data_IF_994558017663
#
_entry.id   IF_994558017663
#
_cell.length_a   1.000
_cell.length_b   1.000
_cell.length_c   1.000
_cell.angle_alpha   90.00
_cell.angle_beta   90.00
_cell.angle_gamma   90.00
#
_symmetry.space_group_name_H-M   'P 1'
#
loop_
_entity.id
_entity.type
_entity.pdbx_description
1 polymer ?
#
# COMPACT_ATOMS: atom_id res chain seq x y z
N UNK A 1 3.64 35.45 -24.52
CA UNK A 1 4.85 34.87 -24.00
C UNK A 1 5.01 34.50 -22.74
N UNK A 2 4.66 35.45 -22.35
CA UNK A 2 4.96 35.32 -20.52
C UNK A 2 3.74 34.21 -19.82
N UNK A 3 2.98 33.83 -20.47
CA UNK A 3 1.96 32.97 -19.56
C UNK A 3 2.73 31.33 -19.11
N UNK A 4 3.50 31.35 -20.10
CA UNK A 4 3.83 29.77 -19.83
C UNK A 4 5.08 29.50 -18.48
N UNK A 5 5.92 30.49 -18.41
CA UNK A 5 6.79 30.68 -17.06
C UNK A 5 6.21 30.53 -15.83
N UNK A 6 5.38 31.65 -15.72
CA UNK A 6 4.18 31.10 -14.45
C UNK A 6 3.49 29.71 -14.10
N UNK A 7 3.08 29.13 -15.00
CA UNK A 7 2.87 27.73 -14.63
C UNK A 7 3.53 26.65 -14.56
N UNK A 8 4.60 26.83 -14.95
CA UNK A 8 6.07 26.35 -14.61
C UNK A 8 6.39 26.45 -13.48
N UNK A 9 6.90 27.59 -13.24
CA UNK A 9 6.98 27.95 -11.58
C UNK A 9 5.83 27.79 -10.20
N UNK A 10 4.44 27.95 -10.87
CA UNK A 10 3.72 27.39 -9.98
C UNK A 10 3.89 25.74 -9.64
N UNK A 11 3.75 25.05 -10.86
CA UNK A 11 3.84 23.76 -10.57
C UNK A 11 5.21 23.25 -10.19
N UNK A 12 6.35 23.62 -9.71
CA UNK A 12 7.36 23.59 -9.54
C UNK A 12 7.40 23.16 -8.03
N UNK A 13 6.95 24.50 -7.14
CA UNK A 13 7.12 24.89 -6.08
C UNK A 13 5.73 24.20 -5.61
N UNK A 14 4.34 23.90 -6.19
CA UNK A 14 3.71 22.53 -5.94
C UNK A 14 4.32 21.44 -5.92
N UNK A 15 5.11 20.50 -6.43
CA UNK A 15 5.82 19.57 -6.21
C UNK A 15 6.79 19.60 -4.98
N UNK A 16 7.40 20.93 -4.74
CA UNK A 16 8.33 20.93 -3.70
C UNK A 16 7.63 21.05 -2.09
N UNK A 17 6.52 21.49 -2.54
CA UNK A 17 5.67 21.37 -1.56
C UNK A 17 4.98 20.22 -0.70
N UNK A 18 4.36 19.15 -1.89
CA UNK A 18 3.78 17.84 -1.72
C UNK A 18 5.29 16.96 -1.70
N UNK A 19 6.15 17.23 -1.62
CA UNK A 19 7.70 15.96 -1.45
C UNK A 19 7.81 16.08 -0.23
N UNK A 20 7.94 17.52 0.62
CA UNK A 20 8.13 17.88 2.39
C UNK A 20 6.72 17.24 2.74
N UNK A 21 5.99 17.47 2.27
CA UNK A 21 4.34 16.34 3.18
C UNK A 21 4.52 15.26 3.15
N UNK A 22 5.01 14.63 1.97
CA UNK A 22 5.13 13.26 1.63
C UNK A 22 6.63 12.70 2.76
N UNK A 23 7.33 13.25 2.76
CA UNK A 23 8.58 13.16 3.65
C UNK A 23 8.33 13.07 5.29
N UNK A 24 7.98 14.14 5.42
CA UNK A 24 6.94 13.86 6.80
C UNK A 24 6.61 13.38 6.77
N UNK A 25 5.40 12.88 6.27
CA UNK A 25 4.67 11.63 6.09
C UNK A 25 5.12 10.40 6.41
N UNK A 26 5.85 10.11 6.04
CA UNK A 26 6.67 8.82 5.79
C UNK A 26 8.02 8.74 7.29
N UNK A 27 8.51 9.73 7.46
CA UNK A 27 9.34 9.81 8.40
C UNK A 27 8.40 9.99 9.81
N UNK A 28 7.06 10.18 10.29
CA UNK A 28 6.30 9.89 11.24
C UNK A 28 6.28 8.31 11.80
N UNK A 29 6.23 7.71 10.55
CA UNK A 29 5.82 5.93 10.82
C UNK A 29 7.42 5.23 10.78
N UNK A 30 8.09 6.20 11.03
CA UNK A 30 9.41 5.18 11.21
C UNK A 30 9.43 4.78 12.65
N UNK A 31 9.67 3.08 12.78
CA UNK A 31 9.45 2.20 13.93
C UNK A 31 7.82 2.03 14.38
N UNK A 32 7.41 2.66 13.25
CA UNK A 32 5.60 2.21 13.77
C UNK A 32 5.57 1.01 13.00
N UNK A 33 4.39 -0.05 13.36
CA UNK A 33 4.14 -1.38 12.36
C UNK A 33 3.36 -0.91 11.21
N UNK A 34 3.92 -1.85 10.17
CA UNK A 34 3.43 -1.61 8.74
C UNK A 34 1.67 -2.41 8.92
N UNK A 35 0.53 -1.11 8.68
CA UNK A 35 -0.74 -1.87 8.91
C UNK A 35 -1.02 -3.20 8.15
N UNK A 36 -0.38 -3.42 6.83
CA UNK A 36 -0.60 -4.85 6.10
C UNK A 36 0.22 -5.80 6.71
N UNK A 37 1.21 -6.12 7.11
CA UNK A 37 2.18 -7.17 7.42
C UNK A 37 2.46 -6.75 8.64
N UNK A 38 2.18 -6.37 9.51
CA UNK A 38 2.60 -5.88 10.89
C UNK A 38 3.75 -6.01 11.81
N UNK A 39 4.81 -5.93 10.52
CA UNK A 39 6.25 -5.59 11.07
C UNK A 39 6.78 -4.22 11.27
N UNK A 40 7.47 -3.68 12.06
CA UNK A 40 7.74 -2.23 12.23
C UNK A 40 8.68 -1.89 10.79
N UNK A 41 8.87 -1.10 10.76
CA UNK A 41 9.06 -0.38 9.43
C UNK A 41 10.31 0.71 9.91
N UNK A 42 11.13 0.55 8.65
CA UNK A 42 12.47 1.24 9.00
C UNK A 42 12.13 2.57 8.24
N UNK A 43 13.38 3.67 8.80
CA UNK A 43 13.81 4.74 7.55
C UNK A 43 13.56 3.93 5.64
N UNK A 44 13.57 5.47 5.07
CA UNK A 44 13.45 5.05 3.51
C UNK A 44 14.81 4.66 3.15
N UNK A 45 14.48 3.99 2.28
CA UNK A 45 15.85 3.13 1.58
C UNK A 45 15.76 3.08 0.27
N UNK A 46 16.97 3.03 -0.51
CA UNK A 46 16.44 2.79 -1.77
C UNK A 46 16.01 1.58 -1.85
N UNK A 47 15.01 1.46 -2.99
CA UNK A 47 13.94 0.25 -3.72
C UNK A 47 14.66 -0.91 -3.61
N UNK A 48 14.91 -2.00 -2.85
CA UNK A 48 14.85 -3.32 -3.17
C UNK A 48 15.86 -3.55 -2.25
N UNK A 49 16.73 -2.79 -1.62
CA UNK A 49 17.82 -2.73 -0.42
C UNK A 49 17.17 -3.37 1.04
N UNK A 50 15.97 -2.51 1.55
CA UNK A 50 15.10 -2.54 2.98
C UNK A 50 13.50 -2.93 2.18
N UNK A 51 13.41 -4.07 2.82
CA UNK A 51 12.13 -4.56 2.31
C UNK A 51 10.77 -4.08 3.88
N UNK A 52 11.57 -3.75 4.59
CA UNK A 52 10.70 -3.08 5.75
C UNK A 52 10.72 -1.09 5.59
N UNK A 53 11.43 -0.52 4.78
CA UNK A 53 11.41 0.52 4.74
C UNK A 53 10.29 1.25 4.51
N UNK A 54 9.60 2.31 5.16
CA UNK A 54 8.15 3.47 4.75
C UNK A 54 8.01 3.83 3.16
N UNK A 55 6.80 3.21 2.92
CA UNK A 55 6.53 3.79 1.39
C UNK A 55 5.16 4.43 1.75
N UNK A 56 4.96 5.33 0.69
CA UNK A 56 3.28 6.03 0.38
C UNK A 56 2.79 5.05 -0.41
N UNK A 57 1.54 4.86 0.00
CA UNK A 57 0.73 3.50 -0.84
C UNK A 57 -0.79 4.80 -1.01
N UNK A 58 -1.26 4.14 -2.10
CA UNK A 58 -2.31 5.05 -2.58
C UNK A 58 -3.40 3.84 -2.15
N UNK A 59 -4.67 3.99 -0.81
CA UNK A 59 -5.26 2.87 -0.38
C UNK A 59 -5.88 2.13 -2.58
N UNK A 60 -6.59 2.80 -2.29
CA UNK A 60 -7.38 2.88 -3.61
C UNK A 60 -6.09 3.49 -4.90
N UNK A 61 -6.11 2.30 -5.93
CA UNK A 61 -5.28 2.42 -6.98
C UNK A 61 -5.21 4.44 -7.87
N UNK A 62 -4.45 4.88 -8.46
CA UNK A 62 -4.53 6.33 -9.34
C UNK A 62 -4.79 5.61 -10.27
N UNK A 63 -5.39 5.12 -10.86
CA UNK A 63 -5.40 4.72 -12.13
C UNK A 63 -7.05 5.31 -12.84
N UNK A 64 -7.02 5.16 -14.19
CA UNK A 64 -8.73 5.79 -14.58
C UNK A 64 -9.70 4.44 -14.23
N UNK A 65 -9.83 3.65 -14.20
CA UNK A 65 -10.25 2.44 -14.02
C UNK A 65 -10.37 2.10 -12.30
N UNK A 66 -9.58 2.18 -11.14
CA UNK A 66 -9.61 2.68 -9.58
C UNK A 66 -10.33 3.87 -9.22
N UNK A 67 -9.95 4.54 -10.06
CA UNK A 67 -10.27 6.61 -9.69
C UNK A 67 -9.73 6.61 -8.30
N UNK A 68 -8.73 6.35 -7.60
CA UNK A 68 -7.96 6.79 -6.30
C UNK A 68 -7.57 8.00 -6.94
N UNK A 69 -7.46 9.09 -5.58
CA UNK A 69 -6.60 10.53 -5.60
C UNK A 69 -4.87 10.53 -5.21
N UNK A 70 -5.06 11.40 -4.87
CA UNK A 70 -3.65 11.42 -3.87
C UNK A 70 -3.92 12.38 -3.10
N UNK A 71 -5.04 12.97 -2.55
CA UNK A 71 -5.63 13.37 -1.25
C UNK A 71 -5.15 12.69 0.27
N UNK A 72 -4.79 12.73 1.33
CA UNK A 72 -4.31 12.52 2.44
C UNK A 72 -4.69 11.38 3.13
N UNK A 73 -6.64 11.47 2.98
CA UNK A 73 -7.92 10.35 3.47
C UNK A 73 -7.00 9.14 2.15
N UNK A 74 -6.42 8.99 0.88
CA UNK A 74 -6.41 7.91 -0.07
C UNK A 74 -4.99 7.59 0.38
N UNK A 75 -4.22 8.58 1.30
CA UNK A 75 -2.78 7.64 1.25
C UNK A 75 -2.46 7.22 2.99
N UNK A 76 -1.43 5.75 3.03
CA UNK A 76 -1.22 5.14 3.78
C UNK A 76 0.57 4.77 3.60
N UNK A 77 0.72 4.74 4.78
CA UNK A 77 2.37 4.08 4.82
C UNK A 77 2.34 3.14 5.10
N UNK A 78 2.67 1.91 4.25
CA UNK A 78 3.35 0.72 4.63
C UNK A 78 4.55 0.22 4.15
N UNK A 79 5.07 -1.04 4.11
CA UNK A 79 6.82 -1.00 4.17
C UNK A 79 6.89 -1.51 2.50
N UNK A 80 7.81 -1.75 2.11
CA UNK A 80 8.44 -1.08 0.79
C UNK A 80 8.17 -2.74 0.19
N UNK A 81 7.96 -3.85 1.32
CA UNK A 81 7.84 -5.42 0.90
C UNK A 81 6.06 -5.53 0.13
N UNK A 82 5.62 -4.58 0.88
CA UNK A 82 3.83 -4.38 1.40
C UNK A 82 3.31 -3.78 0.01
N UNK A 83 4.08 -2.62 -0.36
CA UNK A 83 3.36 -1.80 -1.83
C UNK A 83 4.08 -2.36 -2.85
N UNK A 84 5.07 -3.41 -2.81
CA UNK A 84 5.60 -3.99 -4.29
C UNK A 84 4.51 -5.05 -4.30
N UNK A 85 4.19 -5.98 -3.50
CA UNK A 85 2.79 -6.80 -3.85
C UNK A 85 1.95 -6.67 -3.94
N UNK A 86 1.28 -5.42 -3.51
CA UNK A 86 0.10 -5.12 -4.02
C UNK A 86 0.38 -4.46 -5.58
N UNK A 87 1.81 -3.72 -6.05
CA UNK A 87 1.49 -3.00 -7.30
C UNK A 87 1.52 -4.36 -7.93
N UNK A 88 2.06 -5.47 -8.09
CA UNK A 88 2.39 -6.66 -8.65
C UNK A 88 1.00 -7.59 -8.52
N UNK A 89 -0.29 -7.69 -7.40
CA UNK A 89 -0.88 -7.85 -7.73
C UNK A 89 -1.78 -7.65 -8.52
N UNK A 90 -2.36 -6.21 -8.72
CA UNK A 90 -2.89 -5.45 -9.80
C UNK A 90 -2.37 -5.49 -10.73
N UNK A 91 -1.02 -5.65 -11.21
CA UNK A 91 -0.90 -6.01 -12.33
C UNK A 91 -1.25 -7.23 -13.25
N UNK A 92 -1.19 -8.42 -11.77
CA UNK A 92 -1.47 -9.97 -12.24
C UNK A 92 -2.66 -9.94 -12.52
N UNK A 93 -3.76 -9.17 -12.32
CA UNK A 93 -5.39 -9.26 -12.29
C UNK A 93 -5.74 -8.63 -13.69
N UNK A 94 -4.99 -7.42 -13.81
CA UNK A 94 -5.36 -6.49 -15.07
C UNK A 94 -4.77 -7.37 -16.15
N UNK A 95 -3.70 -8.68 -16.03
CA UNK A 95 -3.63 -9.32 -17.29
C UNK A 95 -4.26 -10.35 -17.70
N UNK A 96 -5.08 -10.41 -16.91
CA UNK A 96 -6.53 -11.56 -16.47
C UNK A 96 -7.85 -10.78 -17.02
N UNK A 97 -7.68 -9.30 -17.14
CA UNK A 97 -8.76 -8.78 -17.44
C UNK A 97 -9.66 -8.40 -16.35
N UNK A 98 -8.92 -8.87 -15.13
CA UNK A 98 -9.76 -8.22 -13.96
C UNK A 98 -9.43 -7.18 -13.62
N UNK A 99 -10.68 -6.56 -12.27
CA UNK A 99 -10.38 -5.33 -11.53
C UNK A 99 -10.82 -5.74 -10.27
N UNK A 100 -9.56 -5.53 -9.01
CA UNK A 100 -10.19 -5.73 -7.86
C UNK A 100 -10.86 -4.39 -7.23
N UNK A 101 -11.92 -4.83 -6.34
CA UNK A 101 -12.52 -4.08 -6.04
C UNK A 101 -12.16 -3.13 -4.82
N UNK A 102 -12.29 -1.73 -4.77
CA UNK A 102 -11.90 -0.82 -4.00
C UNK A 102 -12.49 -1.32 -2.57
N UNK A 103 -12.93 -1.74 -2.11
CA UNK A 103 -12.98 -3.23 -0.15
C UNK A 103 -11.99 -4.40 -0.77
N UNK A 104 -11.48 -4.96 -1.69
CA UNK A 104 -10.01 -5.60 -1.10
C UNK A 104 -8.85 -4.44 -1.29
N UNK A 105 -8.81 -3.41 -1.81
CA UNK A 105 -7.73 -2.50 -1.60
C UNK A 105 -7.32 -1.99 -0.51
N UNK A 106 -8.54 -1.23 0.25
CA UNK A 106 -8.88 -1.05 1.51
C UNK A 106 -8.63 -2.36 2.92
N UNK A 107 -9.48 -3.40 2.67
CA UNK A 107 -9.07 -4.60 3.59
C UNK A 107 -7.95 -5.16 3.62
N UNK A 108 -7.09 -5.37 2.19
CA UNK A 108 -5.59 -5.63 2.26
C UNK A 108 -4.65 -4.50 3.48
N UNK A 109 -4.59 -3.70 3.54
CA UNK A 109 -4.38 -2.61 4.14
C UNK A 109 -4.51 -2.64 5.78
N UNK A 110 -6.51 -2.23 6.12
CA UNK A 110 -6.74 -2.16 7.05
C UNK A 110 -7.34 -3.71 7.54
N UNK A 111 -6.85 -4.75 7.31
CA UNK A 111 -7.24 -6.14 7.78
C UNK A 111 -8.13 -6.65 9.20
N UNK A 112 -7.18 -5.87 9.79
CA UNK A 112 -7.32 -5.84 11.65
C UNK A 112 -8.22 -4.62 12.08
N UNK A 113 -8.31 -3.83 11.31
CA UNK A 113 -9.13 -2.90 12.03
C UNK A 113 -11.04 -3.38 11.97
N UNK A 114 -12.11 -3.54 13.18
CA UNK A 114 -12.61 -4.38 13.78
C UNK A 114 -13.98 -4.56 13.29
N UNK A 115 -14.32 -3.99 12.27
CA UNK A 115 -16.02 -3.62 12.22
C UNK A 115 -15.87 -4.47 10.76
N UNK A 116 -15.13 -5.13 10.21
CA UNK A 116 -15.38 -5.75 8.71
C UNK A 116 -14.39 -6.77 8.24
N UNK A 117 -13.57 -7.07 8.90
CA UNK A 117 -12.12 -7.42 8.43
C UNK A 117 -11.77 -9.04 8.30
N UNK A 118 -13.19 -10.05 9.11
CA UNK A 118 -13.28 -11.05 8.95
C UNK A 118 -14.17 -11.07 7.59
N UNK A 119 -15.40 -10.43 7.41
CA UNK A 119 -16.05 -10.79 6.52
C UNK A 119 -15.14 -10.31 4.67
N UNK A 120 -14.68 -9.29 5.04
CA UNK A 120 -14.06 -8.99 3.52
C UNK A 120 -12.40 -9.80 3.23
N UNK A 121 -12.35 -10.67 4.27
CA UNK A 121 -10.68 -11.50 3.83
C UNK A 121 -11.44 -12.87 3.61
N UNK A 122 -12.78 -13.22 4.30
CA UNK A 122 -13.50 -14.33 3.49
C UNK A 122 -14.31 -14.19 2.35
N UNK A 123 -14.29 -12.86 1.70
CA UNK A 123 -15.47 -13.05 0.53
C UNK A 123 -13.80 -12.62 -0.89
N UNK A 124 -12.70 -12.26 -0.60
CA UNK A 124 -11.64 -12.45 -1.21
C UNK A 124 -10.27 -13.42 -1.01
N UNK A 125 -10.97 -14.59 -0.67
CA UNK A 125 -9.67 -15.63 0.11
C UNK A 125 -8.06 -16.31 -1.11
N UNK A 126 -8.67 -15.99 -2.32
CA UNK A 126 -7.81 -16.19 -3.13
C UNK A 126 -6.68 -15.14 -3.45
N UNK A 127 -7.48 -13.84 -3.58
CA UNK A 127 -6.71 -12.85 -4.05
C UNK A 127 -5.98 -12.39 -2.59
N UNK A 128 -6.13 -12.50 -1.43
CA UNK A 128 -5.34 -12.51 -0.09
C UNK A 128 -4.06 -13.55 -0.52
N UNK A 129 -4.36 -14.94 -0.42
CA UNK A 129 -3.31 -15.72 -1.02
C UNK A 129 -2.42 -15.51 -2.12
N UNK A 130 -2.79 -14.76 -3.15
CA UNK A 130 -2.34 -14.31 -4.24
C UNK A 130 -0.92 -13.18 -3.53
N UNK A 131 -1.61 -12.12 -3.07
CA UNK A 131 -0.90 -11.03 -2.20
C UNK A 131 0.54 -11.88 -1.32
N UNK A 132 0.01 -12.68 -0.63
CA UNK A 132 0.82 -12.93 0.06
C UNK A 132 2.38 -13.81 -0.58
N UNK A 133 2.20 -14.17 -1.46
CA UNK A 133 2.92 -15.13 -2.15
C UNK A 133 3.91 -13.70 -3.14
N UNK A 134 2.95 -12.79 -3.01
CA UNK A 134 4.10 -11.96 -3.79
C UNK A 134 4.78 -10.52 -2.83
N UNK A 135 4.40 -11.30 -1.44
CA UNK A 135 5.46 -10.15 -0.44
C UNK A 135 6.98 -10.70 -0.30
N UNK A 136 7.94 -9.96 -0.73
CA UNK A 136 9.07 -9.93 -0.64
C UNK A 136 10.16 -9.79 0.57
N UNK A 137 9.56 -11.12 1.21
CA UNK A 137 10.38 -10.41 2.40
C UNK A 137 10.67 -12.40 2.85
N UNK A 138 11.11 -12.57 4.08
CA UNK A 138 11.67 -14.03 4.47
C UNK A 138 10.28 -14.83 4.95
N UNK A 139 10.48 -16.02 4.45
CA UNK A 139 9.19 -17.03 4.56
C UNK A 139 8.99 -17.22 6.21
N UNK A 140 9.95 -17.16 7.25
CA UNK A 140 9.09 -17.17 8.36
C UNK A 140 8.45 -16.42 8.29
N UNK A 141 8.30 -14.61 8.28
CA UNK A 141 8.05 -13.94 7.99
C UNK A 141 6.47 -13.66 7.64
N UNK A 142 6.59 -14.48 6.41
CA UNK A 142 5.38 -14.94 5.46
C UNK A 142 4.36 -15.89 6.27
N UNK A 143 4.79 -16.84 6.54
CA UNK A 143 4.30 -17.72 7.42
C UNK A 143 3.59 -17.21 8.98
N UNK A 144 3.69 -16.12 9.82
CA UNK A 144 3.62 -16.06 10.89
C UNK A 144 2.19 -14.73 9.90
N UNK A 145 2.52 -14.49 8.94
CA UNK A 145 1.55 -13.25 8.63
C UNK A 145 0.12 -14.37 8.08
N UNK A 146 0.66 -15.19 7.34
CA UNK A 146 -0.29 -16.30 7.06
C UNK A 146 -1.22 -16.63 7.81
N UNK A 147 -0.84 -16.92 9.09
CA UNK A 147 -1.35 -17.46 10.01
C UNK A 147 -2.09 -16.87 10.87
N UNK A 148 -1.68 -15.10 11.18
CA UNK A 148 -2.72 -14.57 11.58
C UNK A 148 -3.87 -14.13 10.55
N UNK A 149 -4.02 -14.18 9.27
CA UNK A 149 -5.00 -14.26 8.69
C UNK A 149 -5.79 -15.68 8.66
N UNK A 150 -5.20 -16.67 8.52
CA UNK A 150 -5.96 -17.79 8.94
C UNK A 150 -6.42 -18.26 9.81
N UNK A 151 -6.13 -17.73 11.10
CA UNK A 151 -6.66 -17.56 12.58
C UNK A 151 -8.41 -16.37 12.33
N UNK A 152 -7.75 -15.61 11.72
CA UNK A 152 -9.24 -15.04 11.13
C UNK A 152 -10.23 -15.09 10.39
N UNK A 153 -9.83 -15.84 9.46
CA UNK A 153 -10.97 -16.70 8.61
C UNK A 153 -11.47 -17.95 9.14
N UNK A 154 -10.47 -18.63 10.30
CA UNK A 154 -11.19 -19.67 10.82
C UNK A 154 -12.38 -19.30 12.22
N UNK A 155 -11.95 -18.10 12.39
CA UNK A 155 -12.78 -17.60 13.98
C UNK A 155 -14.28 -17.16 13.32
#
# INVERSE_FOLDING_TARGET
MKKNNNKKISTHLRRKSQNKRNLRFRNSKVGKKCPQCGYSMNKTSPPGKDPFSVTIEHIQPMDLVHGGDSNMSNLEIICYSCNNARNKLKQKYELKGDILPDKFWYSSIYHERPRNKINLIKIYPNEWADLLQLLSIEEQVKQKFQGRIKGIIET
#
